data_IF_852858806729
#
_entry.id   IF_852858806729
#
_cell.length_a   1.000
_cell.length_b   1.000
_cell.length_c   1.000
_cell.angle_alpha   90.00
_cell.angle_beta   90.00
_cell.angle_gamma   90.00
#
_symmetry.space_group_name_H-M   'P 1'
#
loop_
_entity.id
_entity.type
_entity.pdbx_description
1 polymer ?
#
# COMPACT_ATOMS: atom_id res chain seq x y z
N UNK A 1 75.63 -10.50 52.49
CA UNK A 1 74.74 -11.63 52.04
C UNK A 1 73.25 -11.44 52.35
N UNK A 2 72.76 -10.49 53.68
CA UNK A 2 71.56 -10.72 53.85
C UNK A 2 70.92 -9.63 53.34
N UNK A 3 71.42 -8.68 52.13
CA UNK A 3 70.86 -6.98 51.64
C UNK A 3 69.93 -8.30 50.74
N UNK A 4 70.44 -8.90 49.50
CA UNK A 4 69.88 -8.92 48.52
C UNK A 4 68.36 -10.30 48.22
N UNK A 5 68.33 -10.96 49.59
CA UNK A 5 67.43 -11.74 50.28
C UNK A 5 65.87 -10.90 49.95
N UNK A 6 66.16 -9.68 50.70
CA UNK A 6 64.94 -8.82 50.86
C UNK A 6 64.53 -8.24 49.03
N UNK A 7 65.47 -8.34 48.56
CA UNK A 7 64.90 -7.36 47.02
C UNK A 7 64.01 -8.86 46.53
N UNK A 8 64.28 -10.26 46.74
CA UNK A 8 63.64 -11.24 45.89
C UNK A 8 62.21 -11.48 46.55
N UNK A 9 61.91 -11.55 47.77
CA UNK A 9 60.37 -11.42 48.29
C UNK A 9 59.77 -10.01 48.14
N UNK A 10 60.08 -9.03 47.39
CA UNK A 10 59.13 -7.82 47.37
C UNK A 10 58.45 -8.33 46.08
N UNK A 11 58.94 -8.77 44.98
CA UNK A 11 58.76 -9.21 43.54
C UNK A 11 58.05 -9.86 43.69
N UNK A 12 57.66 -10.87 44.65
CA UNK A 12 56.99 -12.16 44.03
C UNK A 12 55.49 -11.63 44.60
N UNK A 13 55.07 -10.51 45.28
CA UNK A 13 53.58 -10.32 45.73
C UNK A 13 52.97 -9.57 44.65
N UNK A 14 53.89 -8.72 43.63
CA UNK A 14 52.96 -8.06 42.43
C UNK A 14 52.42 -8.71 41.41
N UNK A 15 52.92 -10.18 41.35
CA UNK A 15 52.04 -10.95 40.43
C UNK A 15 50.87 -12.04 40.69
N UNK A 16 49.83 -11.58 41.72
CA UNK A 16 48.41 -11.19 41.61
C UNK A 16 47.84 -10.68 40.60
N UNK A 17 47.00 -11.96 39.59
CA UNK A 17 46.61 -11.09 38.87
C UNK A 17 45.34 -10.95 38.94
N UNK A 18 44.93 -9.02 39.40
CA UNK A 18 44.15 -8.88 39.39
C UNK A 18 43.12 -9.01 38.42
N UNK A 19 42.58 -9.93 38.05
CA UNK A 19 41.53 -10.26 36.88
C UNK A 19 40.32 -9.28 37.25
N UNK A 20 40.61 -8.25 36.96
CA UNK A 20 39.22 -7.15 36.71
C UNK A 20 37.65 -8.04 36.26
N UNK A 21 36.70 -7.42 37.18
CA UNK A 21 35.69 -8.57 36.62
C UNK A 21 34.69 -7.55 35.35
N UNK A 22 34.19 -8.50 34.62
CA UNK A 22 33.86 -7.64 33.52
C UNK A 22 32.32 -7.71 33.21
N UNK A 23 31.68 -6.72 32.75
CA UNK A 23 30.17 -7.11 32.41
C UNK A 23 29.87 -7.44 31.79
N UNK A 24 28.84 -8.75 31.78
CA UNK A 24 28.24 -9.45 31.06
C UNK A 24 28.04 -9.41 29.32
N UNK A 25 27.55 -8.15 29.17
CA UNK A 25 26.91 -7.73 27.27
C UNK A 25 28.41 -7.45 26.76
N UNK A 26 29.31 -6.81 27.14
CA UNK A 26 30.01 -6.02 26.54
C UNK A 26 31.98 -5.92 26.76
N UNK A 27 31.60 -6.95 28.30
CA UNK A 27 32.97 -7.50 28.96
C UNK A 27 33.69 -6.21 29.16
N UNK A 28 33.53 -5.18 29.31
CA UNK A 28 33.38 -3.93 30.00
C UNK A 28 34.04 -3.88 31.48
N UNK A 29 35.43 -3.26 32.10
CA UNK A 29 35.78 -3.40 33.37
C UNK A 29 34.77 -3.02 34.21
N UNK A 30 34.50 -3.58 34.96
CA UNK A 30 33.68 -3.55 36.47
C UNK A 30 34.34 -3.06 37.62
N UNK A 31 34.74 -2.03 38.04
CA UNK A 31 35.39 -1.90 39.26
C UNK A 31 35.11 -2.13 40.09
N UNK A 32 36.18 -2.68 41.13
CA UNK A 32 35.55 -2.55 42.39
C UNK A 32 35.99 -1.87 43.10
N UNK A 33 35.68 -0.77 44.44
CA UNK A 33 36.33 -0.31 45.44
C UNK A 33 37.45 -0.31 46.17
N UNK A 34 38.39 -1.96 45.60
CA UNK A 34 39.28 -1.96 46.17
C UNK A 34 39.95 -1.98 45.04
N UNK A 35 40.00 -2.26 43.68
CA UNK A 35 40.67 -1.98 42.22
C UNK A 35 41.65 -1.08 41.89
N UNK A 36 43.27 -1.55 41.73
CA UNK A 36 43.89 -0.39 41.21
C UNK A 36 43.58 -0.68 39.54
N UNK A 37 43.08 0.68 39.35
CA UNK A 37 42.37 1.30 38.03
C UNK A 37 44.01 1.70 37.07
N UNK A 38 44.35 0.77 36.12
CA UNK A 38 45.90 0.86 35.33
C UNK A 38 45.31 1.54 34.18
N UNK A 39 46.01 3.10 33.39
CA UNK A 39 45.77 3.60 32.64
C UNK A 39 45.45 2.76 31.46
N UNK A 40 45.78 1.72 31.11
CA UNK A 40 45.91 0.63 30.33
C UNK A 40 44.24 0.08 30.17
N UNK A 41 44.05 -0.23 31.66
CA UNK A 41 42.44 -0.51 31.31
C UNK A 41 41.17 0.53 31.09
N UNK A 42 41.76 1.65 31.19
CA UNK A 42 40.85 2.82 30.48
C UNK A 42 41.05 3.02 29.13
N UNK A 43 41.99 2.90 28.97
CA UNK A 43 42.43 2.65 27.36
C UNK A 43 41.52 1.97 26.70
N UNK A 44 42.03 0.33 27.23
CA UNK A 44 40.64 -0.49 26.41
C UNK A 44 39.42 -0.30 26.86
N UNK A 45 38.72 0.08 27.82
CA UNK A 45 37.45 0.94 27.54
C UNK A 45 37.07 1.41 26.96
N UNK A 46 38.16 2.69 26.58
CA UNK A 46 37.70 3.52 25.50
C UNK A 46 37.36 2.89 24.23
N UNK A 47 38.68 2.38 23.51
CA UNK A 47 38.90 1.50 22.23
C UNK A 47 37.30 0.46 21.94
N UNK A 48 36.93 -0.51 22.69
CA UNK A 48 35.75 -1.33 23.38
C UNK A 48 34.63 -0.27 23.10
N UNK A 49 34.08 1.02 23.81
CA UNK A 49 32.97 1.91 23.09
C UNK A 49 33.29 2.34 21.88
N UNK A 50 34.09 2.98 21.80
CA UNK A 50 34.30 3.25 20.30
C UNK A 50 34.02 2.13 19.52
N UNK A 51 34.80 1.60 19.60
CA UNK A 51 34.27 -0.13 18.29
C UNK A 51 32.82 -0.17 18.13
N UNK A 52 31.99 -0.24 19.35
CA UNK A 52 30.64 -0.67 19.52
C UNK A 52 30.36 0.62 19.05
N UNK A 53 30.25 1.65 19.44
CA UNK A 53 29.53 2.78 18.83
C UNK A 53 29.83 3.11 17.06
N UNK A 54 30.89 2.35 16.68
CA UNK A 54 31.06 2.82 15.56
C UNK A 54 30.00 1.70 14.71
N UNK A 55 30.26 0.57 15.29
CA UNK A 55 29.85 -0.51 15.02
C UNK A 55 27.96 -0.39 14.90
N UNK A 56 27.31 0.05 15.69
CA UNK A 56 26.03 0.84 15.93
C UNK A 56 26.07 1.57 14.59
N UNK A 57 26.09 2.78 14.76
CA UNK A 57 26.58 3.86 13.59
C UNK A 57 26.32 3.15 11.87
N UNK A 58 27.31 2.32 11.80
CA UNK A 58 27.17 1.34 10.89
C UNK A 58 25.72 0.29 10.41
N UNK A 59 25.58 -0.14 11.56
CA UNK A 59 24.13 -0.67 11.64
C UNK A 59 22.83 0.02 11.35
N UNK A 60 23.01 1.25 11.12
CA UNK A 60 22.13 2.23 11.51
C UNK A 60 21.69 3.04 10.79
N UNK A 61 22.97 3.19 9.88
CA UNK A 61 23.15 3.46 8.30
C UNK A 61 22.63 2.57 7.52
N UNK A 62 22.21 1.26 7.77
CA UNK A 62 22.12 0.03 7.25
C UNK A 62 20.69 0.25 6.73
N UNK A 63 19.75 0.22 7.84
CA UNK A 63 18.72 0.13 7.81
C UNK A 63 18.16 1.55 8.09
N UNK A 64 18.54 2.46 7.74
CA UNK A 64 17.94 3.74 7.96
C UNK A 64 18.08 4.20 6.36
N UNK A 65 18.59 3.51 5.69
CA UNK A 65 19.14 3.88 4.34
C UNK A 65 17.84 4.27 3.58
N UNK A 66 17.43 5.88 3.52
CA UNK A 66 16.41 6.16 2.58
C UNK A 66 16.39 5.82 1.08
N UNK A 67 17.50 5.88 0.65
CA UNK A 67 17.57 5.56 -1.17
C UNK A 67 16.67 4.37 -0.73
N UNK A 68 17.05 2.99 0.46
CA UNK A 68 16.33 1.94 -0.02
C UNK A 68 14.90 1.54 0.11
N UNK A 69 14.41 2.50 0.92
CA UNK A 69 13.19 3.17 1.56
C UNK A 69 12.50 3.64 0.22
N UNK A 70 13.09 4.87 -0.34
CA UNK A 70 12.74 5.40 -1.66
C UNK A 70 12.58 4.22 -2.98
N UNK A 71 13.64 3.27 -2.94
CA UNK A 71 13.62 2.45 -3.78
C UNK A 71 12.28 1.35 -3.98
N UNK A 72 12.09 0.86 -3.00
CA UNK A 72 10.81 0.27 -2.36
C UNK A 72 10.16 0.79 -2.62
N UNK A 73 9.38 1.96 -2.22
CA UNK A 73 8.51 3.02 -2.91
C UNK A 73 8.27 3.51 -4.01
N UNK A 74 9.17 2.92 -5.00
CA UNK A 74 9.18 3.01 -6.84
C UNK A 74 8.82 1.95 -7.10
N UNK A 75 9.46 0.41 -6.74
CA UNK A 75 8.88 -0.83 -6.69
C UNK A 75 7.47 -0.87 -7.03
N UNK A 76 6.74 -0.19 -5.54
CA UNK A 76 5.61 -0.29 -5.27
C UNK A 76 4.64 0.76 -6.10
N UNK A 77 5.41 1.81 -6.47
CA UNK A 77 4.25 2.44 -7.70
C UNK A 77 4.34 1.74 -8.96
N UNK A 78 5.13 1.08 -9.43
CA UNK A 78 5.44 0.64 -10.96
C UNK A 78 4.67 -0.54 -11.01
N UNK A 79 5.02 -1.49 -9.91
CA UNK A 79 3.79 -2.41 -9.49
C UNK A 79 2.40 -2.33 -9.45
N UNK A 80 2.01 -1.19 -9.00
CA UNK A 80 0.46 -0.66 -8.72
C UNK A 80 -0.01 -0.02 -10.48
N UNK A 81 1.42 0.24 -11.37
CA UNK A 81 0.83 0.73 -12.07
C UNK A 81 0.36 -0.24 -13.58
N UNK A 82 1.35 -1.53 -13.11
CA UNK A 82 2.08 -2.71 -13.76
C UNK A 82 0.53 -3.69 -13.63
N UNK A 83 -0.38 -3.31 -12.64
CA UNK A 83 -1.52 -4.06 -12.10
C UNK A 83 -2.83 -3.71 -13.04
N UNK A 84 -3.01 -4.62 -14.00
CA UNK A 84 -3.98 -4.72 -14.98
C UNK A 84 -5.81 -4.06 -14.29
N UNK A 85 -6.05 -4.24 -12.77
CA UNK A 85 -7.43 -3.90 -12.32
C UNK A 85 -6.74 -3.04 -10.92
N UNK A 86 -7.46 -1.58 -11.05
CA UNK A 86 -7.28 -0.77 -10.16
C UNK A 86 -8.96 -0.70 -9.93
N UNK A 87 -9.15 -0.86 -8.69
CA UNK A 87 -10.63 0.06 -7.94
C UNK A 87 -10.57 1.19 -7.98
N UNK A 88 -11.25 2.07 -9.01
CA UNK A 88 -11.37 3.26 -9.17
C UNK A 88 -12.26 4.24 -7.50
N UNK A 89 -13.54 2.94 -7.75
CA UNK A 89 -14.77 4.30 -6.52
C UNK A 89 -15.45 2.63 -6.60
N UNK A 90 -16.54 2.97 -5.61
CA UNK A 90 -17.48 2.02 -4.95
C UNK A 90 -17.31 1.33 -3.72
N UNK A 91 -18.11 0.53 -3.58
CA UNK A 91 -19.19 0.08 -3.81
C UNK A 91 -20.33 1.69 -3.88
N UNK A 92 -20.95 2.04 -4.30
CA UNK A 92 -22.02 3.04 -4.66
C UNK A 92 -23.50 2.72 -4.59
N UNK A 93 -24.38 2.77 -3.36
CA UNK A 93 -25.97 2.32 -3.02
C UNK A 93 -27.19 3.14 -3.41
N UNK A 94 -28.02 3.17 -3.81
CA UNK A 94 -28.91 4.05 -4.22
C UNK A 94 -29.67 3.60 -3.40
N UNK A 95 -30.53 4.65 -2.19
CA UNK A 95 -31.39 4.64 -1.38
C UNK A 95 -33.09 5.04 -1.51
N UNK A 96 -33.23 5.60 -3.52
CA UNK A 96 -34.34 6.04 -3.19
C UNK A 96 -35.11 5.54 -4.87
N UNK A 97 -36.16 4.95 -5.08
CA UNK A 97 -36.27 4.95 -6.34
C UNK A 97 -36.04 5.66 -7.29
N UNK A 98 -35.21 5.33 -8.44
CA UNK A 98 -34.76 6.29 -9.58
C UNK A 98 -33.85 6.95 -8.94
N UNK A 99 -32.52 6.20 -8.39
CA UNK A 99 -31.68 6.63 -7.83
C UNK A 99 -30.92 6.47 -9.07
N UNK A 100 -29.70 7.34 -8.43
CA UNK A 100 -28.59 7.53 -9.34
C UNK A 100 -27.33 7.22 -9.07
N UNK A 101 -25.92 6.15 -9.23
CA UNK A 101 -24.84 5.99 -9.01
C UNK A 101 -24.31 7.12 -9.89
N UNK A 102 -23.50 7.72 -9.29
CA UNK A 102 -22.25 8.61 -9.53
C UNK A 102 -21.17 8.26 -9.41
N UNK A 103 -20.15 8.18 -10.55
CA UNK A 103 -18.70 7.99 -10.08
C UNK A 103 -18.04 9.25 -11.18
N UNK A 104 -17.37 9.80 -10.09
CA UNK A 104 -16.27 11.29 -10.00
C UNK A 104 -15.13 10.52 -10.36
N UNK A 105 -14.72 11.00 -11.77
CA UNK A 105 -13.11 10.47 -12.64
C UNK A 105 -12.99 11.54 -12.96
N UNK A 106 -13.11 12.75 -12.57
CA UNK A 106 -12.57 14.23 -12.83
C UNK A 106 -10.89 14.23 -12.62
N UNK A 107 -10.56 13.37 -11.01
CA UNK A 107 -9.26 12.68 -10.97
C UNK A 107 -8.72 11.87 -11.36
N UNK A 108 -8.88 11.56 -12.89
CA UNK A 108 -8.48 10.05 -13.20
C UNK A 108 -8.14 10.26 -14.58
N UNK A 109 -6.20 10.15 -14.62
CA UNK A 109 -5.91 10.31 -15.95
C UNK A 109 -6.62 9.07 -17.18
N UNK A 110 -7.76 9.59 -17.72
CA UNK A 110 -8.23 8.71 -18.66
C UNK A 110 -7.39 8.52 -19.88
N UNK A 111 -6.14 9.24 -20.01
CA UNK A 111 -5.10 8.89 -21.36
C UNK A 111 -4.19 6.89 -20.76
N UNK A 112 -4.33 6.61 -19.17
CA UNK A 112 -3.70 5.48 -18.97
C UNK A 112 -4.90 4.64 -18.71
N UNK A 113 -5.91 5.17 -18.65
CA UNK A 113 -6.84 3.23 -18.46
C UNK A 113 -7.55 3.50 -19.88
N UNK A 114 -7.34 1.96 -20.20
CA UNK A 114 -7.28 0.97 -21.16
C UNK A 114 -8.82 0.51 -21.38
N UNK A 115 -9.67 0.81 -20.18
CA UNK A 115 -11.46 0.03 -20.22
C UNK A 115 -11.58 0.31 -18.32
N UNK A 116 -12.41 0.35 -18.14
CA UNK A 116 -13.45 1.13 -17.35
C UNK A 116 -14.30 -0.27 -17.09
N UNK A 117 -14.28 -0.86 -16.20
CA UNK A 117 -15.38 -2.66 -15.75
C UNK A 117 -15.83 -1.88 -14.67
N UNK A 118 -17.43 -2.22 -14.39
CA UNK A 118 -18.35 -2.07 -13.37
C UNK A 118 -19.03 -3.69 -12.82
N UNK A 119 -19.19 -3.67 -11.77
CA UNK A 119 -19.83 -4.74 -11.75
C UNK A 119 -21.15 -3.84 -11.05
N UNK A 120 -22.63 -4.74 -11.06
CA UNK A 120 -23.55 -3.49 -10.94
C UNK A 120 -24.82 -4.46 -10.54
N UNK A 121 -25.54 -4.16 -9.50
CA UNK A 121 -26.70 -5.28 -8.99
C UNK A 121 -28.40 -3.76 -9.43
N UNK A 122 -28.99 -4.05 -9.73
CA UNK A 122 -29.91 -3.62 -10.00
C UNK A 122 -30.86 -4.04 -8.82
N UNK A 123 -31.72 -3.07 -8.08
CA UNK A 123 -32.29 -3.43 -6.72
C UNK A 123 -33.50 -3.74 -6.72
N UNK A 124 -33.93 -3.93 -7.94
CA UNK A 124 -36.01 -3.73 -7.70
C UNK A 124 -36.68 -4.60 -9.04
N UNK A 125 -38.09 -5.11 -8.66
CA UNK A 125 -38.42 -5.75 -9.79
C UNK A 125 -38.75 -5.00 -11.35
N UNK A 126 -38.82 -3.61 -11.33
CA UNK A 126 -39.02 -3.73 -13.02
C UNK A 126 -37.94 -2.48 -13.58
N UNK A 127 -36.72 -2.04 -13.07
CA UNK A 127 -35.89 -1.78 -13.07
C UNK A 127 -34.92 -1.61 -14.67
N UNK A 128 -34.78 -0.80 -15.12
CA UNK A 128 -33.76 0.06 -16.01
C UNK A 128 -32.59 1.22 -15.09
N UNK A 129 -31.51 -0.07 -15.81
CA UNK A 129 -30.21 0.86 -15.39
C UNK A 129 -29.92 2.00 -16.89
N UNK A 130 -29.71 3.03 -17.19
CA UNK A 130 -29.31 4.22 -18.23
C UNK A 130 -27.49 4.08 -17.60
N UNK A 131 -26.99 3.86 -18.69
CA UNK A 131 -25.53 4.66 -18.94
C UNK A 131 -25.62 6.11 -19.19
N UNK A 132 -25.14 7.10 -18.81
CA UNK A 132 -24.47 7.90 -19.31
C UNK A 132 -22.97 8.68 -18.57
N UNK A 133 -22.41 9.12 -19.41
CA UNK A 133 -21.51 9.74 -19.69
C UNK A 133 -21.12 10.96 -19.52
N UNK A 134 -20.18 11.85 -18.69
CA UNK A 134 -20.56 13.75 -18.75
C UNK A 134 -21.63 14.16 -19.31
N UNK A 135 -22.93 13.33 -18.31
CA UNK A 135 -23.99 13.81 -18.96
C UNK A 135 -24.60 13.36 -20.11
N UNK A 136 -24.51 12.56 -21.01
CA UNK A 136 -24.75 11.92 -22.35
C UNK A 136 -24.87 10.95 -21.97
N UNK A 137 -26.30 10.51 -22.27
CA UNK A 137 -27.11 9.14 -22.45
C UNK A 137 -26.31 8.15 -23.26
N UNK A 138 -25.72 6.85 -23.12
CA UNK A 138 -24.88 6.34 -23.86
C UNK A 138 -26.09 5.18 -24.49
N UNK A 139 -26.87 4.56 -23.52
CA UNK A 139 -27.67 3.58 -24.18
C UNK A 139 -28.19 2.85 -22.41
N UNK A 140 -29.11 1.77 -22.78
CA UNK A 140 -28.95 0.89 -21.10
C UNK A 140 -27.72 0.02 -20.93
N UNK A 141 -27.68 0.21 -19.91
CA UNK A 141 -26.50 -1.07 -19.13
C UNK A 141 -27.16 -2.26 -18.85
N UNK A 142 -28.38 -2.14 -18.09
CA UNK A 142 -29.43 -3.05 -18.10
C UNK A 142 -30.91 -3.27 -18.31
N UNK A 143 -31.87 -3.59 -18.85
CA UNK A 143 -33.01 -3.50 -18.87
C UNK A 143 -33.45 -4.65 -17.63
N UNK A 144 -34.11 -4.58 -16.95
CA UNK A 144 -34.76 -5.66 -16.49
C UNK A 144 -36.22 -5.67 -15.88
N UNK A 145 -37.09 -6.10 -16.24
CA UNK A 145 -38.54 -6.66 -16.36
C UNK A 145 -39.40 -6.80 -15.25
N UNK A 146 -38.43 -7.69 -14.20
CA UNK A 146 -39.58 -7.99 -13.19
C UNK A 146 -38.73 -8.91 -12.00
N UNK A 147 -37.35 -8.46 -12.09
CA UNK A 147 -36.35 -9.38 -11.24
C UNK A 147 -34.81 -8.83 -10.71
N UNK A 148 -34.41 -8.96 -9.44
CA UNK A 148 -33.19 -8.17 -9.36
C UNK A 148 -32.27 -8.78 -10.12
N UNK A 149 -31.71 -7.99 -10.72
CA UNK A 149 -30.67 -8.46 -11.79
C UNK A 149 -28.98 -8.03 -11.58
N UNK A 150 -28.25 -8.57 -11.55
CA UNK A 150 -26.72 -8.81 -11.65
C UNK A 150 -25.76 -8.59 -12.93
N UNK A 151 -24.68 -8.05 -12.82
CA UNK A 151 -24.17 -7.91 -14.33
C UNK A 151 -22.50 -7.02 -14.37
N UNK A 152 -21.90 -7.57 -15.19
CA UNK A 152 -20.87 -6.48 -15.60
C UNK A 152 -21.24 -5.34 -16.57
N UNK A 153 -20.52 -4.40 -16.48
CA UNK A 153 -20.62 -3.35 -17.77
C UNK A 153 -18.96 -2.68 -18.01
N UNK A 154 -18.79 -2.46 -19.17
CA UNK A 154 -17.37 -2.38 -19.08
C UNK A 154 -17.53 -1.12 -20.53
N UNK A 155 -16.76 -0.42 -20.00
CA UNK A 155 -16.32 1.03 -21.69
C UNK A 155 -15.24 0.23 -21.72
N UNK A 156 -15.15 1.19 -23.07
CA UNK A 156 -13.76 0.94 -23.87
C UNK A 156 -13.65 1.96 -24.76
N UNK A 157 -12.55 2.44 -24.89
CA UNK A 157 -11.97 3.28 -26.05
C UNK A 157 -12.50 2.75 -27.45
N UNK A 158 -13.60 3.37 -28.47
CA UNK A 158 -13.49 3.25 -29.81
C UNK A 158 -13.30 4.37 -30.91
N UNK A 159 -12.30 4.05 -31.69
CA UNK A 159 -11.95 5.41 -32.11
C UNK A 159 -11.61 6.46 -31.51
N UNK A 160 -12.35 8.02 -32.00
CA UNK A 160 -12.26 8.78 -31.03
C UNK A 160 -13.29 8.97 -29.86
N UNK A 161 -14.37 7.69 -29.91
CA UNK A 161 -15.14 7.98 -28.94
C UNK A 161 -15.10 6.82 -27.85
N UNK A 162 -16.41 6.56 -27.54
CA UNK A 162 -16.78 5.30 -26.22
C UNK A 162 -17.37 4.18 -26.70
N UNK A 163 -17.08 2.80 -26.83
CA UNK A 163 -17.84 1.59 -26.50
C UNK A 163 -18.15 1.30 -25.53
N UNK A 164 -19.24 1.03 -24.93
CA UNK A 164 -19.88 0.41 -23.91
C UNK A 164 -20.80 -1.20 -24.14
N UNK A 165 -20.72 -2.35 -23.36
CA UNK A 165 -20.95 -3.54 -23.24
C UNK A 165 -21.61 -3.95 -22.25
N UNK A 166 -22.46 -4.46 -21.79
CA UNK A 166 -23.19 -4.85 -20.23
C UNK A 166 -23.67 -6.55 -20.96
N UNK A 167 -23.12 -7.45 -19.42
CA UNK A 167 -23.83 -8.10 -19.23
C UNK A 167 -24.71 -8.28 -18.19
N UNK A 168 -25.52 -9.32 -18.52
CA UNK A 168 -26.56 -9.13 -17.33
C UNK A 168 -27.22 -10.67 -16.59
N UNK A 169 -27.08 -10.85 -15.72
CA UNK A 169 -27.41 -12.06 -14.96
C UNK A 169 -28.87 -12.03 -14.91
N UNK A 170 -29.66 -12.33 -14.68
CA UNK A 170 -31.03 -11.98 -14.20
C UNK A 170 -32.47 -13.57 -14.16
N UNK A 171 -32.87 -14.27 -13.36
CA UNK A 171 -34.03 -14.73 -13.26
C UNK A 171 -35.20 -15.18 -14.43
N UNK A 172 -35.26 -14.10 -14.69
CA UNK A 172 -36.62 -13.85 -15.65
C UNK A 172 -35.91 -12.91 -16.78
N UNK A 173 -34.98 -12.82 -17.78
CA UNK A 173 -34.85 -12.56 -18.54
C UNK A 173 -33.94 -10.95 -18.65
N UNK A 174 -33.48 -10.26 -17.42
CA UNK A 174 -33.03 -9.09 -17.60
C UNK A 174 -32.13 -9.40 -19.06
N UNK A 175 -31.73 -8.17 -19.69
CA UNK A 175 -30.73 -8.03 -20.93
C UNK A 175 -29.72 -7.02 -20.53
N UNK A 176 -28.53 -7.48 -21.46
CA UNK A 176 -27.51 -6.39 -21.24
C UNK A 176 -27.60 -5.79 -22.65
N UNK A 177 -26.78 -4.69 -22.99
CA UNK A 177 -26.70 -3.60 -23.96
C UNK A 177 -25.52 -3.24 -24.86
N UNK A 178 -25.35 -2.88 -25.85
CA UNK A 178 -23.93 -2.56 -25.93
C UNK A 178 -24.07 -1.43 -27.15
N UNK A 179 -23.56 -0.28 -27.35
CA UNK A 179 -23.77 0.29 -28.23
C UNK A 179 -22.12 1.55 -28.02
N UNK A 180 -22.27 2.01 -29.35
CA UNK A 180 -20.43 2.89 -29.85
C UNK A 180 -21.02 4.40 -29.59
N UNK A 181 -20.30 5.19 -29.07
CA UNK A 181 -20.52 6.71 -29.19
C UNK A 181 -19.55 7.53 -29.32
N UNK A 182 -19.55 8.13 -30.55
CA UNK A 182 -18.22 8.70 -31.32
C UNK A 182 -18.30 10.26 -30.91
N UNK A 183 -19.45 10.74 -30.18
CA UNK A 183 -19.66 12.13 -29.51
C UNK A 183 -18.83 12.17 -28.06
N UNK A 184 -18.78 11.44 -27.41
CA UNK A 184 -17.98 10.77 -25.67
C UNK A 184 -16.49 10.71 -25.87
N UNK A 185 -15.64 11.74 -26.08
CA UNK A 185 -14.00 11.15 -26.24
C UNK A 185 -13.90 10.26 -25.00
N UNK A 186 -12.78 9.55 -24.97
CA UNK A 186 -12.23 8.36 -24.00
C UNK A 186 -11.80 9.42 -23.61
N UNK A 187 -10.48 9.96 -23.54
CA UNK A 187 -9.71 10.86 -23.15
C UNK A 187 -10.10 12.11 -22.06
N UNK A 188 -11.41 12.41 -22.52
CA UNK A 188 -12.19 13.62 -22.02
C UNK A 188 -13.37 13.14 -20.63
N UNK A 189 -14.09 12.00 -20.52
CA UNK A 189 -14.25 11.56 -19.52
C UNK A 189 -13.83 11.81 -17.65
N UNK A 190 -15.08 12.67 -17.79
CA UNK A 190 -15.19 12.91 -15.75
C UNK A 190 -15.67 12.59 -15.03
N UNK A 191 -16.86 12.18 -15.34
CA UNK A 191 -18.35 11.40 -14.90
C UNK A 191 -18.52 10.27 -15.59
N UNK A 192 -19.34 9.50 -14.78
CA UNK A 192 -20.29 8.48 -15.40
C UNK A 192 -21.21 8.02 -14.39
N UNK A 193 -22.12 7.87 -14.96
CA UNK A 193 -23.51 7.80 -14.05
C UNK A 193 -24.35 6.62 -14.63
N UNK A 194 -25.13 6.16 -13.47
CA UNK A 194 -25.93 4.57 -14.21
C UNK A 194 -26.92 4.97 -13.16
N UNK A 195 -28.16 5.66 -13.89
CA UNK A 195 -29.53 5.90 -14.00
C UNK A 195 -30.95 5.32 -13.88
N UNK A 196 -31.79 5.28 -13.08
CA UNK A 196 -33.27 3.87 -13.56
C UNK A 196 -34.00 4.54 -12.94
N UNK A 197 -34.96 4.08 -13.48
CA UNK A 197 -36.63 3.73 -12.85
C UNK A 197 -36.65 2.43 -11.75
N UNK A 198 -37.25 2.52 -10.53
CA UNK A 198 -37.15 1.60 -9.57
C UNK A 198 -35.96 0.69 -9.40
N UNK A 199 -34.99 1.49 -9.06
CA UNK A 199 -33.70 0.91 -8.82
C UNK A 199 -32.93 1.17 -7.47
N UNK A 200 -33.99 1.51 -6.64
CA UNK A 200 -34.01 1.26 -5.05
C UNK A 200 -33.25 0.30 -4.73
N UNK A 201 -31.52 0.49 -4.33
CA UNK A 201 -30.99 -0.35 -3.51
C UNK A 201 -30.30 -1.16 -4.71
N UNK A 202 -30.09 -0.27 -5.95
CA UNK A 202 -29.27 -0.40 -7.18
C UNK A 202 -27.49 -0.12 -6.66
N UNK A 203 -26.55 -0.58 -6.58
CA UNK A 203 -25.21 -1.24 -6.59
C UNK A 203 -24.43 -0.68 -7.46
N UNK A 204 -23.25 -0.23 -7.39
CA UNK A 204 -22.70 -0.31 -8.59
C UNK A 204 -20.85 -0.14 -8.14
N UNK A 205 -19.94 -1.06 -8.51
CA UNK A 205 -18.39 -0.56 -8.04
C UNK A 205 -17.83 -0.55 -9.55
N UNK A 206 -16.90 0.18 -9.81
CA UNK A 206 -15.63 0.81 -10.53
C UNK A 206 -14.64 0.43 -10.39
#
# INVERSE_FOLDING_TARGET
MKALLRQCFFISIITEDFALKRTTNYALPDWEKSDFIQMSDFNDLTHKLDTALKSHDDTLNTKADTSSVTAVQQEVAAAREANCLVKLAGPIVTTTENGTLNFDLSQVDMTKIAALFFTFCAGSSSGSLKLSVNGTELGTACANSWSTSAGLLWLTPFLEGVSYHSTVVSNDGGTGGSKTNTTVKWNEINSITLSGTSNAGATATL
#
